data_IF_221749723735
#
_entry.id   IF_221749723735
#
_cell.length_a   1.000
_cell.length_b   1.000
_cell.length_c   1.000
_cell.angle_alpha   90.00
_cell.angle_beta   90.00
_cell.angle_gamma   90.00
#
_symmetry.space_group_name_H-M   'P 1'
#
loop_
_entity.id
_entity.type
_entity.pdbx_description
1 polymer ?
#
# COMPACT_ATOMS: atom_id res chain seq x y z
N UNK A 1 15.46 10.60 26.34
CA UNK A 1 15.17 10.06 24.98
C UNK A 1 14.45 8.87 25.09
N UNK A 2 13.57 9.32 24.45
CA UNK A 2 12.71 7.81 24.08
C UNK A 2 13.17 7.28 22.81
N UNK A 3 12.96 6.05 22.96
CA UNK A 3 12.79 5.40 21.44
C UNK A 3 11.94 4.70 21.23
N UNK A 4 11.01 4.83 20.04
CA UNK A 4 9.78 4.63 19.52
C UNK A 4 10.06 3.66 18.28
N UNK A 5 9.74 2.43 17.96
CA UNK A 5 9.60 1.49 17.30
C UNK A 5 9.12 0.04 16.76
N UNK A 6 9.21 -0.49 15.55
CA UNK A 6 8.84 -1.98 15.30
C UNK A 6 10.14 -2.38 14.70
N UNK A 7 10.30 -3.56 15.64
CA UNK A 7 11.51 -4.13 15.32
C UNK A 7 11.37 -5.24 13.97
N UNK A 8 10.15 -5.35 13.38
CA UNK A 8 9.44 -6.55 12.67
C UNK A 8 9.37 -5.52 11.46
N UNK A 9 9.55 -4.35 11.39
CA UNK A 9 9.42 -3.64 9.94
C UNK A 9 10.83 -3.86 9.14
N UNK A 10 10.47 -3.82 8.48
CA UNK A 10 11.69 -3.70 6.65
C UNK A 10 12.96 -3.03 7.60
N UNK A 11 14.03 -3.56 6.99
CA UNK A 11 15.16 -3.18 7.60
C UNK A 11 15.17 -1.78 6.83
N UNK A 12 16.32 -0.51 7.40
CA UNK A 12 16.51 0.30 6.47
C UNK A 12 16.91 0.01 5.34
N UNK A 13 17.10 1.34 4.77
CA UNK A 13 17.36 1.41 3.44
C UNK A 13 19.24 1.54 3.39
N UNK A 14 19.65 1.89 4.43
CA UNK A 14 21.05 2.13 4.86
C UNK A 14 21.65 1.18 5.58
N UNK A 15 22.76 0.84 5.79
CA UNK A 15 23.67 -0.35 6.62
C UNK A 15 23.29 -0.02 7.54
N UNK A 16 22.93 -1.27 7.96
CA UNK A 16 22.49 -1.42 10.44
C UNK A 16 21.30 -1.86 10.21
N UNK A 17 20.69 -2.21 11.13
CA UNK A 17 19.04 -2.54 11.53
C UNK A 17 19.60 -2.09 13.22
N UNK A 18 19.59 -0.43 13.64
CA UNK A 18 19.89 0.32 14.61
C UNK A 18 18.90 -0.17 16.29
N UNK A 19 17.87 0.13 15.49
CA UNK A 19 16.77 -0.68 16.86
C UNK A 19 16.79 -2.08 17.42
N UNK A 20 17.06 -3.01 16.29
CA UNK A 20 17.26 -3.94 16.53
C UNK A 20 18.19 -4.60 17.47
N UNK A 21 19.49 -3.96 16.84
CA UNK A 21 20.50 -3.44 17.44
C UNK A 21 20.74 -3.43 18.72
N UNK A 22 19.85 -2.27 19.40
CA UNK A 22 19.94 -1.58 20.50
C UNK A 22 18.86 -2.59 21.35
N UNK A 23 17.80 -3.34 20.82
CA UNK A 23 17.35 -4.11 21.69
C UNK A 23 17.84 -5.48 22.29
N UNK A 24 18.50 -5.92 21.39
CA UNK A 24 19.10 -7.39 21.51
C UNK A 24 20.60 -7.22 22.13
N UNK A 25 21.44 -5.92 22.18
CA UNK A 25 22.37 -5.56 22.83
C UNK A 25 21.90 -5.72 24.49
N UNK A 26 21.21 -5.29 25.09
CA UNK A 26 20.20 -5.30 26.68
C UNK A 26 20.70 -4.49 27.19
N UNK A 27 21.95 -3.18 26.53
CA UNK A 27 22.47 -2.23 26.97
C UNK A 27 21.06 -1.24 27.51
N UNK A 28 20.31 -1.25 27.06
CA UNK A 28 19.21 0.10 27.23
C UNK A 28 18.05 -0.86 27.52
N UNK A 29 17.51 -0.39 29.01
CA UNK A 29 16.02 -0.65 29.27
C UNK A 29 15.04 -0.77 28.10
N UNK A 30 14.39 -1.80 27.94
CA UNK A 30 13.56 -2.49 26.70
C UNK A 30 11.78 -2.35 27.25
N UNK A 31 10.81 -1.78 26.49
CA UNK A 31 9.44 -2.34 27.05
C UNK A 31 8.96 -2.67 25.60
N UNK A 32 8.26 -3.90 25.73
CA UNK A 32 7.94 -4.51 24.37
C UNK A 32 6.06 -4.61 24.48
N UNK A 33 5.72 -3.62 23.62
CA UNK A 33 4.06 -3.70 24.00
C UNK A 33 3.41 -4.84 23.02
N UNK A 34 3.01 -5.83 23.60
CA UNK A 34 2.43 -7.00 23.37
C UNK A 34 0.57 -7.00 22.76
N UNK A 35 0.16 -5.91 23.46
CA UNK A 35 -1.48 -6.17 23.22
C UNK A 35 -1.92 -4.79 22.69
N UNK A 36 -2.74 -5.40 21.39
CA UNK A 36 -3.12 -4.77 20.41
C UNK A 36 -4.81 -4.34 20.37
N UNK A 37 -4.63 -3.19 20.50
CA UNK A 37 -5.97 -2.26 21.16
C UNK A 37 -6.73 -1.81 20.22
N UNK A 38 -6.38 -2.13 18.88
CA UNK A 38 -6.91 -1.86 17.46
C UNK A 38 -8.75 -2.66 17.43
N UNK A 39 -10.12 -2.11 16.82
CA UNK A 39 -10.86 -2.23 17.10
C UNK A 39 -11.44 -3.51 16.88
N UNK A 40 -10.70 -4.79 16.33
CA UNK A 40 -11.11 -6.24 16.05
C UNK A 40 -9.55 -7.30 16.52
N UNK A 41 -9.88 -7.90 17.52
CA UNK A 41 -9.10 -9.18 18.18
C UNK A 41 -8.90 -10.06 16.74
N UNK A 42 -9.88 -10.11 16.64
CA UNK A 42 -9.97 -10.92 14.82
C UNK A 42 -9.95 -10.56 13.50
N UNK A 43 -9.09 -9.30 13.86
CA UNK A 43 -8.76 -8.94 11.94
C UNK A 43 -7.91 -9.79 11.98
N UNK A 44 -8.11 -10.24 10.75
CA UNK A 44 -7.32 -11.21 9.55
C UNK A 44 -5.93 -10.16 9.38
N UNK A 45 -5.59 -9.33 9.35
CA UNK A 45 -4.62 -8.60 8.95
C UNK A 45 -3.44 -8.69 9.94
N UNK A 46 -4.36 -8.45 11.76
CA UNK A 46 -3.50 -8.62 12.68
C UNK A 46 -2.89 -10.21 12.43
N UNK A 47 -4.08 -11.42 12.24
CA UNK A 47 -3.44 -12.62 12.41
C UNK A 47 -1.92 -12.68 10.90
N UNK A 48 -2.55 -12.47 10.03
CA UNK A 48 -1.70 -12.04 8.54
C UNK A 48 0.03 -11.90 9.44
N UNK A 49 -0.20 -10.47 9.86
CA UNK A 49 1.22 -10.15 10.21
C UNK A 49 1.65 -11.12 11.06
N UNK A 50 1.04 -11.39 11.74
CA UNK A 50 1.45 -12.73 13.29
C UNK A 50 2.34 -13.97 12.51
N UNK A 51 1.69 -14.53 11.20
CA UNK A 51 1.76 -16.04 10.94
C UNK A 51 3.06 -15.19 9.58
N UNK A 52 3.23 -13.94 9.16
CA UNK A 52 4.33 -13.65 8.37
C UNK A 52 5.84 -13.35 9.57
N UNK A 53 5.64 -13.03 10.63
CA UNK A 53 6.58 -12.90 11.70
C UNK A 53 6.94 -14.35 12.40
N UNK A 54 6.59 -15.33 12.30
CA UNK A 54 6.43 -16.62 12.57
C UNK A 54 7.16 -17.39 11.29
N UNK A 55 7.44 -16.49 10.20
CA UNK A 55 7.98 -17.76 8.97
C UNK A 55 6.79 -18.50 8.23
N UNK A 56 5.67 -18.61 8.77
CA UNK A 56 4.46 -19.33 7.91
C UNK A 56 3.50 -18.04 7.50
N UNK A 57 3.44 -18.56 5.92
CA UNK A 57 2.63 -18.37 5.08
C UNK A 57 0.85 -18.14 5.68
N UNK A 58 0.41 -16.50 5.49
CA UNK A 58 -0.79 -16.11 5.90
C UNK A 58 -2.41 -17.11 5.88
N UNK A 59 -2.93 -17.16 5.90
CA UNK A 59 -4.23 -17.85 5.73
C UNK A 59 -5.33 -16.91 5.25
N UNK A 60 -5.62 -17.32 3.75
CA UNK A 60 -6.40 -15.87 3.06
C UNK A 60 -7.48 -16.79 2.87
N UNK A 61 -8.42 -16.33 2.40
CA UNK A 61 -9.59 -16.59 1.94
C UNK A 61 -9.04 -16.75 0.47
N UNK A 62 -9.25 -17.96 -0.60
CA UNK A 62 -9.49 -17.88 -2.04
C UNK A 62 -10.21 -17.45 -2.54
N UNK A 63 -10.33 -16.46 -3.30
CA UNK A 63 -11.22 -15.69 -4.18
C UNK A 63 -10.69 -15.81 -5.60
N UNK A 64 -11.66 -17.09 -6.07
CA UNK A 64 -11.20 -17.17 -7.11
C UNK A 64 -12.91 -16.26 -8.68
N UNK A 65 -12.69 -15.85 -9.27
CA UNK A 65 -14.28 -15.43 -9.85
C UNK A 65 -13.61 -15.17 -10.89
N UNK A 66 -14.42 -15.06 -12.26
CA UNK A 66 -14.80 -14.88 -13.87
C UNK A 66 -14.64 -13.47 -13.31
N UNK A 67 -14.22 -12.75 -12.71
CA UNK A 67 -14.24 -11.00 -12.69
C UNK A 67 -15.67 -10.31 -12.70
N UNK A 68 -16.79 -11.06 -11.84
CA UNK A 68 -18.27 -10.72 -11.96
C UNK A 68 -18.29 -10.54 -10.54
N UNK A 69 -19.31 -9.75 -10.24
CA UNK A 69 -19.65 -9.41 -9.00
C UNK A 69 -19.07 -7.98 -8.20
N UNK A 70 -18.86 -8.28 -7.29
CA UNK A 70 -18.80 -7.22 -6.07
C UNK A 70 -17.93 -8.55 -4.67
N UNK A 71 -16.90 -8.64 -4.51
CA UNK A 71 -16.17 -8.42 -3.54
C UNK A 71 -17.18 -8.72 -1.89
N UNK A 72 -17.41 -9.71 -1.34
CA UNK A 72 -17.93 -9.37 -0.06
C UNK A 72 -16.99 -8.60 1.09
N UNK A 73 -16.93 -7.52 1.48
CA UNK A 73 -15.79 -7.03 2.52
C UNK A 73 -15.84 -7.76 4.22
N UNK A 74 -16.38 -8.57 4.45
CA UNK A 74 -16.85 -9.56 5.54
C UNK A 74 -15.48 -10.40 5.11
N UNK A 75 -14.79 -10.29 4.14
CA UNK A 75 -13.45 -10.62 3.84
C UNK A 75 -12.56 -9.74 4.37
N UNK A 76 -11.88 -9.55 5.40
CA UNK A 76 -10.91 -8.85 5.50
C UNK A 76 -9.47 -9.01 5.20
N UNK A 77 -9.39 -10.09 4.53
CA UNK A 77 -8.19 -10.67 3.61
C UNK A 77 -8.42 -11.29 2.51
N UNK A 78 -8.56 -11.14 1.20
CA UNK A 78 -8.43 -12.08 0.17
C UNK A 78 -7.42 -12.33 -0.76
N UNK A 79 -6.91 -13.66 -1.31
CA UNK A 79 -5.61 -14.01 -1.76
C UNK A 79 -6.71 -14.44 -3.63
N UNK A 80 -5.88 -13.17 -4.77
CA UNK A 80 -6.30 -13.94 -5.75
C UNK A 80 -5.30 -14.06 -6.75
N UNK A 81 -5.10 -15.67 -7.25
CA UNK A 81 -3.73 -15.91 -7.57
C UNK A 81 -4.43 -15.87 -9.25
N UNK A 82 -3.28 -15.09 -9.39
CA UNK A 82 -3.40 -14.73 -10.95
C UNK A 82 -2.11 -14.32 -11.87
N UNK A 83 -1.99 -14.91 -13.04
CA UNK A 83 -0.63 -14.68 -13.64
C UNK A 83 -0.20 -13.20 -14.20
N UNK A 84 0.89 -12.82 -14.69
CA UNK A 84 1.66 -11.40 -14.55
C UNK A 84 0.68 -10.86 -15.57
N UNK A 85 -0.38 -10.89 -16.43
CA UNK A 85 -0.67 -11.18 -18.07
C UNK A 85 -1.90 -9.95 -17.34
N UNK A 86 -2.41 -11.03 -16.10
CA UNK A 86 -4.05 -11.21 -15.28
C UNK A 86 -4.53 -9.90 -14.91
N UNK A 87 -2.78 -9.34 -13.96
CA UNK A 87 -3.23 -8.59 -12.46
C UNK A 87 -3.58 -7.09 -13.06
N UNK A 88 -3.50 -6.72 -14.06
CA UNK A 88 -4.13 -5.27 -14.43
C UNK A 88 -5.20 -5.14 -14.50
N UNK A 89 -5.88 -6.40 -15.13
CA UNK A 89 -7.45 -6.52 -15.36
C UNK A 89 -7.81 -6.66 -13.78
N UNK A 90 -7.75 -7.64 -13.42
CA UNK A 90 -7.76 -7.67 -11.86
C UNK A 90 -7.88 -6.07 -11.19
N UNK A 91 -6.75 -5.46 -11.58
CA UNK A 91 -6.95 -4.15 -10.66
C UNK A 91 -7.82 -3.07 -11.17
N UNK A 92 -8.38 -3.38 -12.16
CA UNK A 92 -9.04 -2.51 -12.85
C UNK A 92 -10.66 -2.67 -12.11
N UNK A 93 -10.99 -3.81 -12.50
CA UNK A 93 -11.75 -4.40 -11.99
C UNK A 93 -12.41 -3.85 -10.27
N UNK A 94 -11.34 -4.44 -9.49
CA UNK A 94 -10.98 -4.33 -7.96
C UNK A 94 -11.78 -2.62 -8.14
N UNK A 95 -10.77 -1.90 -8.75
CA UNK A 95 -11.16 0.12 -8.35
C UNK A 95 -12.22 -0.23 -9.11
N UNK A 96 -12.88 -0.57 -10.31
CA UNK A 96 -14.15 0.23 -10.74
C UNK A 96 -15.65 -0.55 -10.50
N UNK A 97 -15.47 -1.32 -9.60
CA UNK A 97 -16.67 -1.74 -8.21
C UNK A 97 -16.55 -3.24 -8.03
N UNK A 98 -15.72 -3.57 -7.97
CA UNK A 98 -15.18 -5.32 -7.41
C UNK A 98 -14.79 -4.85 -5.54
N UNK A 99 -15.00 -3.73 -5.33
CA UNK A 99 -14.78 -3.51 -4.15
C UNK A 99 -15.91 -2.77 -3.50
N UNK A 100 -16.96 -2.56 -2.28
CA UNK A 100 -17.69 -1.82 -2.00
C UNK A 100 -17.74 -0.57 -0.75
N UNK A 101 -16.20 -0.35 -2.01
CA UNK A 101 -15.63 1.61 -1.10
C UNK A 101 -15.31 2.42 -2.02
N UNK A 102 -15.51 3.62 -2.22
CA UNK A 102 -14.46 4.91 -3.27
C UNK A 102 -13.16 4.21 -3.56
N UNK A 103 -12.71 4.51 -5.00
CA UNK A 103 -11.27 4.48 -5.11
C UNK A 103 -10.19 5.00 -4.39
N UNK A 104 -10.94 6.61 -3.43
CA UNK A 104 -10.16 7.65 -2.89
C UNK A 104 -9.61 6.32 -1.70
N UNK A 105 -9.97 5.79 -0.73
CA UNK A 105 -10.04 4.49 0.05
C UNK A 105 -8.66 3.71 0.26
N UNK A 106 -9.08 3.29 -1.67
CA UNK A 106 -8.29 2.10 -1.80
C UNK A 106 -6.70 2.63 -2.10
N UNK A 107 -6.06 1.99 -1.49
CA UNK A 107 -4.40 2.28 -1.84
C UNK A 107 -3.96 0.74 -2.46
N UNK A 108 -3.07 0.68 -3.57
CA UNK A 108 -2.51 -0.10 -4.40
C UNK A 108 -1.16 -0.08 -3.58
N UNK A 109 -0.42 -1.14 -3.34
CA UNK A 109 1.27 -1.01 -2.90
C UNK A 109 1.61 -2.49 -3.97
N UNK A 110 2.69 -2.24 -4.94
CA UNK A 110 3.68 -3.21 -5.42
C UNK A 110 4.81 -3.26 -4.92
N UNK A 111 5.45 -4.29 -4.41
CA UNK A 111 7.22 -4.57 -4.04
C UNK A 111 7.90 -3.90 -4.69
N UNK A 112 7.83 -3.63 -6.33
CA UNK A 112 8.71 -3.26 -7.60
C UNK A 112 7.87 -1.79 -7.98
N UNK A 113 9.21 -1.52 -8.30
CA UNK A 113 9.17 0.70 -8.52
C UNK A 113 8.91 0.49 -10.30
N UNK A 114 9.31 -0.98 -10.78
CA UNK A 114 9.76 -1.23 -12.65
C UNK A 114 8.98 -2.64 -12.76
N UNK A 115 8.99 -2.77 -14.18
CA UNK A 115 8.20 -4.03 -13.99
C UNK A 115 6.87 -4.01 -14.63
N UNK A 116 6.14 -5.05 -15.24
CA UNK A 116 4.62 -4.97 -16.06
C UNK A 116 3.78 -4.56 -14.53
N UNK A 117 4.19 -5.14 -13.65
CA UNK A 117 3.17 -4.96 -12.10
C UNK A 117 3.78 -3.65 -11.17
N UNK A 118 4.66 -3.42 -11.93
CA UNK A 118 5.33 -2.47 -10.91
C UNK A 118 4.87 -0.85 -10.99
N UNK A 119 5.13 0.37 -9.61
CA UNK A 119 4.61 1.24 -9.52
C UNK A 119 4.45 2.19 -10.76
N UNK A 120 5.41 2.46 -11.56
CA UNK A 120 4.94 2.66 -12.71
C UNK A 120 4.10 2.75 -13.97
N UNK A 121 3.94 1.37 -14.12
CA UNK A 121 3.13 0.43 -14.79
C UNK A 121 1.73 0.42 -14.70
N UNK A 122 1.42 0.48 -13.39
CA UNK A 122 -0.01 0.33 -12.40
C UNK A 122 -0.64 1.68 -12.29
N UNK A 123 0.59 3.02 -12.20
CA UNK A 123 -0.29 4.01 -11.82
C UNK A 123 -0.67 4.77 -13.71
N UNK A 124 0.21 4.47 -14.58
CA UNK A 124 -0.01 5.46 -15.97
C UNK A 124 -1.37 4.61 -16.29
N UNK A 125 -2.29 3.52 -16.12
CA UNK A 125 -3.12 3.11 -16.64
C UNK A 125 -4.32 2.99 -15.49
N UNK A 126 -4.30 3.56 -14.47
CA UNK A 126 -5.20 3.56 -13.47
C UNK A 126 -5.58 5.13 -13.69
N UNK A 127 -5.09 6.22 -14.24
CA UNK A 127 -5.31 7.43 -14.32
C UNK A 127 -5.50 8.15 -15.79
N UNK A 128 -5.87 6.73 -16.70
CA UNK A 128 -5.62 6.70 -18.47
C UNK A 128 -7.54 7.00 -18.29
N UNK A 129 -8.17 5.86 -17.44
CA UNK A 129 -9.27 5.75 -17.20
C UNK A 129 -10.07 6.44 -16.43
N UNK A 130 -9.77 6.93 -15.28
CA UNK A 130 -10.66 8.84 -14.55
C UNK A 130 -10.64 9.27 -14.93
N UNK A 131 -10.45 9.52 -16.06
CA UNK A 131 -10.88 10.60 -17.21
C UNK A 131 -11.73 10.32 -17.98
N UNK A 132 -12.88 9.26 -17.89
CA UNK A 132 -14.64 9.25 -18.72
C UNK A 132 -15.36 10.31 -18.60
N UNK A 133 -15.86 11.22 -19.37
CA UNK A 133 -15.99 12.43 -19.33
C UNK A 133 -15.49 13.39 -19.63
N UNK A 134 -15.03 14.40 -20.67
CA UNK A 134 -14.17 15.48 -20.72
C UNK A 134 -12.78 15.43 -20.76
N UNK A 135 -12.17 15.03 -22.31
CA UNK A 135 -10.73 15.48 -22.02
C UNK A 135 -10.10 16.02 -20.96
N UNK A 136 -9.34 16.39 -20.20
CA UNK A 136 -9.06 16.34 -18.45
C UNK A 136 -8.03 17.50 -19.72
N UNK A 137 -8.13 18.95 -19.19
CA UNK A 137 -7.34 19.74 -19.85
C UNK A 137 -5.89 19.82 -19.46
N UNK A 138 -5.14 19.68 -20.46
CA UNK A 138 -3.94 19.03 -20.38
C UNK A 138 -3.19 20.58 -19.72
N UNK A 139 -2.97 20.26 -18.02
CA UNK A 139 -2.06 21.78 -17.49
C UNK A 139 -0.87 21.62 -18.44
N UNK A 140 -0.29 22.64 -18.78
CA UNK A 140 1.11 22.27 -19.19
C UNK A 140 2.27 21.68 -18.72
N UNK A 141 3.29 21.72 -19.25
CA UNK A 141 4.26 20.79 -18.60
C UNK A 141 4.17 19.42 -18.09
N UNK A 142 5.02 18.22 -18.67
CA UNK A 142 5.17 16.54 -17.92
C UNK A 142 3.76 15.36 -18.09
N UNK A 143 2.79 15.96 -18.61
CA UNK A 143 1.16 15.14 -18.78
C UNK A 143 0.72 14.58 -17.60
N UNK A 144 0.87 16.11 -16.97
CA UNK A 144 -0.21 15.47 -15.34
C UNK A 144 -1.62 16.26 -15.68
N UNK A 145 -2.64 15.74 -14.82
CA UNK A 145 -4.10 15.96 -15.18
C UNK A 145 -4.37 16.63 -13.73
N UNK A 146 -5.67 17.43 -14.13
CA UNK A 146 -6.05 18.19 -13.05
C UNK A 146 -6.98 16.80 -12.27
N UNK A 147 -6.61 16.60 -11.49
CA UNK A 147 -7.23 15.57 -10.12
C UNK A 147 -6.55 14.22 -10.28
N UNK A 148 -5.40 14.00 -10.26
CA UNK A 148 -4.00 13.19 -10.44
C UNK A 148 -3.79 13.21 -9.38
N UNK A 149 -3.78 12.24 -8.42
CA UNK A 149 -2.86 12.06 -6.92
C UNK A 149 -1.78 11.57 -7.29
N UNK A 150 -0.73 12.55 -6.96
CA UNK A 150 0.42 12.53 -7.25
C UNK A 150 1.91 12.46 -5.44
N UNK A 151 2.65 11.89 -5.54
CA UNK A 151 3.37 11.55 -5.01
C UNK A 151 4.71 12.18 -5.27
N UNK A 152 5.11 12.83 -3.84
CA UNK A 152 6.91 13.26 -3.95
C UNK A 152 7.89 12.69 -3.56
N UNK A 153 9.09 12.35 -4.20
CA UNK A 153 10.11 11.53 -4.47
C UNK A 153 10.94 12.10 -3.84
N UNK A 154 10.98 13.39 -3.29
CA UNK A 154 11.94 14.22 -2.35
C UNK A 154 11.71 15.23 -2.04
N UNK A 155 12.52 15.61 -1.04
CA UNK A 155 11.95 17.36 -0.51
C UNK A 155 12.87 17.81 -0.86
N UNK A 156 11.93 19.00 -1.31
CA UNK A 156 12.50 20.56 -1.47
C UNK A 156 12.59 21.29 -0.31
N UNK A 157 13.97 22.03 0.48
CA UNK A 157 13.84 22.83 0.61
C UNK A 157 13.94 23.84 1.00
N UNK A 158 13.25 24.48 -0.35
CA UNK A 158 12.13 26.01 -0.32
C UNK A 158 10.76 25.68 -0.44
N UNK A 159 10.10 24.36 0.00
CA UNK A 159 8.87 24.09 0.50
C UNK A 159 8.82 23.70 1.76
N UNK A 160 7.74 23.56 2.42
CA UNK A 160 7.53 22.86 3.64
C UNK A 160 6.68 21.91 3.37
N UNK A 161 7.39 20.71 2.51
CA UNK A 161 6.54 19.40 1.36
C UNK A 161 7.63 18.52 1.72
N UNK A 162 7.42 17.52 2.43
CA UNK A 162 7.73 16.27 2.95
C UNK A 162 7.62 15.36 1.59
N UNK A 163 8.70 14.28 1.52
CA UNK A 163 8.91 12.98 0.56
C UNK A 163 7.13 12.39 1.09
N UNK A 164 6.46 11.65 -0.21
CA UNK A 164 5.14 11.13 -0.04
C UNK A 164 4.22 11.76 0.95
N UNK A 165 4.02 12.93 0.86
CA UNK A 165 3.02 13.73 1.16
C UNK A 165 1.88 13.65 0.13
N UNK A 166 0.48 13.72 0.08
CA UNK A 166 0.07 13.68 -0.94
C UNK A 166 -0.74 15.27 -1.26
N UNK A 167 -0.50 15.44 -2.20
CA UNK A 167 -0.39 17.14 -3.19
C UNK A 167 -1.90 17.25 -3.26
N UNK A 168 -2.45 17.80 -2.11
CA UNK A 168 -4.22 18.08 -2.38
C UNK A 168 -4.03 19.65 -2.90
N UNK A 169 -5.20 19.58 -4.44
CA UNK A 169 -5.28 20.18 -5.52
C UNK A 169 -6.14 21.44 -4.49
N UNK A 170 -5.92 22.27 -4.75
CA UNK A 170 -6.23 23.86 -4.29
C UNK A 170 -7.42 23.67 -5.41
#
# INVERSE_FOLDING_TARGET
>A
MVIIGDPNQLPSIGPGSVLKDIIASNAVPNVELNEVFRQAKNSKIIQASRSIVQGSFPAFDVFDCDMEGAIDLDLQSVWIPRESSEIKQTIKWLLEGGLPCDKEEIQLLSPMHKGEIGNIALSNNSDRNAAVSNAPKKCSLHGIYKGQKISRSRRRKTSDRYCNQKLKSK
#
